data_IF_359430465168
#
_entry.id   IF_359430465168
#
_cell.length_a   1.000
_cell.length_b   1.000
_cell.length_c   1.000
_cell.angle_alpha   90.00
_cell.angle_beta   90.00
_cell.angle_gamma   90.00
#
_symmetry.space_group_name_H-M   'P 1'
#
loop_
_entity.id
_entity.type
_entity.pdbx_description
1 polymer ?
#
# COMPACT_ATOMS: atom_id res chain seq x y z
N UNK A 1 -2.22 6.64 -7.28
CA UNK A 1 -2.20 6.53 -5.87
C UNK A 1 -3.00 7.43 -5.15
N UNK A 2 -3.89 8.44 -5.66
CA UNK A 2 -4.74 9.36 -4.92
C UNK A 2 -5.63 8.09 -4.42
N UNK A 3 -6.60 7.23 -5.31
CA UNK A 3 -7.09 6.58 -4.62
C UNK A 3 -7.13 5.70 -3.58
N UNK A 4 -5.72 5.12 -3.67
CA UNK A 4 -5.04 4.28 -2.33
C UNK A 4 -4.97 4.83 -1.08
N UNK A 5 -5.00 6.04 -1.34
CA UNK A 5 -5.21 7.25 -0.17
C UNK A 5 -6.42 7.28 0.32
N UNK A 6 -7.70 7.64 -0.44
CA UNK A 6 -8.55 7.56 -0.29
C UNK A 6 -9.72 6.59 0.46
N UNK A 7 -8.89 5.20 -0.22
CA UNK A 7 -9.20 3.73 0.70
C UNK A 7 -9.05 3.49 2.03
N UNK A 8 -7.63 4.34 2.39
CA UNK A 8 -7.17 4.26 3.55
C UNK A 8 -8.60 4.94 4.85
N UNK A 9 -9.60 5.71 4.62
CA UNK A 9 -10.65 6.01 4.68
C UNK A 9 -11.73 5.45 5.44
N UNK A 10 -11.81 3.88 4.31
CA UNK A 10 -12.74 2.81 4.54
C UNK A 10 -11.83 1.98 5.70
N UNK A 11 -10.31 2.23 5.92
CA UNK A 11 -9.73 0.89 6.60
C UNK A 11 -9.81 1.75 7.46
N UNK A 12 -9.06 2.63 8.16
CA UNK A 12 -9.23 3.48 9.48
C UNK A 12 -10.03 5.15 9.28
N UNK A 13 -11.64 4.78 9.80
CA UNK A 13 -12.23 6.17 10.00
C UNK A 13 -11.64 7.17 10.61
N UNK A 14 -10.49 7.09 11.14
CA UNK A 14 -9.90 8.13 11.60
C UNK A 14 -9.16 8.95 11.27
N UNK A 15 -9.23 8.51 9.90
CA UNK A 15 -8.23 9.47 8.89
C UNK A 15 -9.26 10.69 8.37
N UNK A 16 -8.58 11.62 8.30
CA UNK A 16 -9.12 12.99 8.37
C UNK A 16 -8.65 14.13 7.46
N UNK A 17 -7.22 13.57 6.60
CA UNK A 17 -6.49 14.71 5.96
C UNK A 17 -5.66 14.01 4.92
N UNK A 18 -5.93 13.88 3.58
CA UNK A 18 -5.31 13.88 2.95
C UNK A 18 -4.22 15.06 2.29
N UNK A 19 -3.35 15.05 2.26
CA UNK A 19 -2.45 16.40 1.27
C UNK A 19 -1.77 15.74 -0.30
N UNK A 20 -1.69 16.85 -0.59
CA UNK A 20 -1.37 16.41 -2.05
C UNK A 20 -0.58 18.03 -2.30
N UNK A 21 0.83 17.49 -2.91
CA UNK A 21 2.05 18.14 -2.96
C UNK A 21 2.32 18.00 -4.42
N UNK A 22 2.64 19.16 -5.14
CA UNK A 22 3.19 18.89 -6.61
C UNK A 22 4.15 19.95 -6.89
N UNK A 23 5.17 19.62 -7.30
CA UNK A 23 6.73 20.44 -7.68
C UNK A 23 6.76 20.69 -9.19
N UNK A 24 6.59 21.16 -9.89
CA UNK A 24 6.93 20.56 -11.27
C UNK A 24 8.23 21.39 -11.49
N UNK A 25 9.18 22.12 -10.63
CA UNK A 25 10.43 22.40 -10.85
C UNK A 25 11.27 21.42 -10.46
N UNK A 26 11.35 20.52 -9.47
CA UNK A 26 11.79 19.17 -9.04
C UNK A 26 11.33 17.97 -9.84
N UNK A 27 9.74 18.19 -10.69
CA UNK A 27 8.87 17.16 -11.36
C UNK A 27 8.65 16.46 -9.73
N UNK A 28 8.39 16.46 -8.89
CA UNK A 28 8.03 15.81 -7.41
C UNK A 28 6.58 15.86 -7.68
N UNK A 29 5.40 14.70 -7.53
CA UNK A 29 4.35 14.15 -6.59
C UNK A 29 3.93 13.87 -5.97
N UNK A 30 4.08 14.40 -4.63
CA UNK A 30 3.82 13.59 -3.36
C UNK A 30 2.52 12.94 -2.85
N UNK A 31 1.86 12.64 -2.43
CA UNK A 31 0.45 12.01 -1.58
C UNK A 31 0.75 11.49 -0.64
N UNK A 32 0.46 12.02 0.68
CA UNK A 32 -0.25 12.10 2.20
C UNK A 32 -1.21 11.92 2.34
N UNK A 33 -1.39 11.11 3.55
CA UNK A 33 -2.58 10.56 4.28
C UNK A 33 -2.04 10.43 5.48
N UNK A 34 -3.23 10.88 6.81
CA UNK A 34 -3.10 10.53 8.60
C UNK A 34 -3.79 9.23 8.33
N UNK A 35 -3.98 8.64 9.57
CA UNK A 35 -5.13 7.27 9.72
C UNK A 35 -3.83 6.22 10.33
N UNK A 36 -4.43 4.84 10.34
CA UNK A 36 -3.55 4.02 10.02
C UNK A 36 -2.36 4.01 8.88
N UNK A 37 -1.19 3.70 9.54
CA UNK A 37 0.00 3.42 8.20
C UNK A 37 -0.37 2.00 8.03
N UNK A 38 0.59 1.30 7.11
CA UNK A 38 1.14 0.02 6.71
C UNK A 38 2.01 -0.49 7.57
N UNK A 39 1.39 -1.90 8.13
CA UNK A 39 2.18 -2.73 8.91
C UNK A 39 3.81 -2.95 8.52
N UNK A 40 4.58 -2.46 9.46
CA UNK A 40 5.95 -2.58 9.46
C UNK A 40 6.39 -3.63 10.23
N UNK A 41 6.12 -4.82 9.46
CA UNK A 41 6.34 -6.19 9.78
C UNK A 41 7.50 -7.22 8.62
N UNK A 42 7.77 -8.25 9.02
CA UNK A 42 8.66 -8.77 8.02
C UNK A 42 7.67 -10.01 7.87
N UNK A 43 7.50 -9.93 6.22
CA UNK A 43 6.27 -11.20 6.12
C UNK A 43 7.26 -12.60 6.01
N UNK A 44 6.70 -13.48 7.35
CA UNK A 44 7.07 -14.93 7.44
C UNK A 44 7.70 -16.02 6.21
N UNK A 45 6.86 -15.74 5.21
CA UNK A 45 7.30 -16.29 3.82
C UNK A 45 8.60 -15.95 2.73
N UNK A 46 8.45 -14.48 2.82
CA UNK A 46 9.10 -13.63 1.71
C UNK A 46 10.49 -13.43 2.59
N UNK A 47 10.72 -13.13 3.93
CA UNK A 47 11.50 -12.72 4.47
C UNK A 47 11.80 -11.05 3.81
N UNK A 48 10.63 -10.16 3.97
CA UNK A 48 10.93 -8.95 3.26
C UNK A 48 9.90 -8.40 3.84
N UNK A 49 10.03 -7.17 4.13
CA UNK A 49 9.20 -6.26 5.16
C UNK A 49 8.04 -5.94 3.98
N UNK A 50 6.83 -5.96 5.10
CA UNK A 50 5.09 -5.90 4.44
C UNK A 50 5.11 -4.52 3.30
N UNK A 51 5.44 -2.96 3.71
CA UNK A 51 5.83 -2.15 2.53
C UNK A 51 6.31 -2.63 1.19
N UNK A 52 7.29 -3.48 1.55
CA UNK A 52 8.65 -3.17 0.36
C UNK A 52 7.65 -4.42 -0.55
N UNK A 53 7.19 -5.55 -0.42
CA UNK A 53 6.16 -6.31 -1.04
C UNK A 53 5.37 -5.62 -1.84
N UNK A 54 4.67 -5.15 -1.05
CA UNK A 54 3.40 -4.71 -1.49
C UNK A 54 3.69 -3.59 -2.50
N UNK A 55 4.78 -2.35 -2.85
CA UNK A 55 5.36 -1.81 -3.80
C UNK A 55 6.32 -1.80 -4.38
N UNK A 56 6.93 -3.04 -4.14
CA UNK A 56 7.96 -3.77 -5.09
C UNK A 56 8.06 -4.98 -5.79
N UNK A 57 6.96 -5.61 -5.77
CA UNK A 57 6.77 -6.98 -6.46
C UNK A 57 5.76 -6.67 -7.14
N UNK A 58 5.39 -7.25 -8.19
CA UNK A 58 4.08 -7.26 -9.12
C UNK A 58 3.39 -8.12 -9.04
N UNK A 59 1.95 -8.28 -9.15
CA UNK A 59 0.67 -9.28 -9.20
C UNK A 59 0.20 -9.27 -7.76
N UNK A 60 0.84 -8.38 -6.95
CA UNK A 60 -0.12 -8.49 -5.26
C UNK A 60 -1.14 -7.56 -5.46
N UNK A 61 -1.99 -8.34 -5.97
CA UNK A 61 -3.09 -7.99 -5.19
C UNK A 61 -4.30 -8.59 -4.44
N UNK A 62 -5.13 -8.02 -3.68
CA UNK A 62 -6.36 -8.94 -2.86
C UNK A 62 -7.82 -8.80 -3.47
N UNK A 63 -7.43 -8.05 -4.88
CA UNK A 63 -9.10 -8.07 -5.28
C UNK A 63 -9.39 -8.68 -7.15
N UNK A 64 -8.52 -10.13 -7.03
CA UNK A 64 -8.93 -11.01 -7.85
C UNK A 64 -9.97 -11.57 -8.23
N UNK A 65 -10.85 -11.86 -6.88
CA UNK A 65 -12.10 -12.90 -7.28
C UNK A 65 -13.08 -11.95 -6.09
N UNK A 66 -14.44 -11.89 -6.74
CA UNK A 66 -15.86 -12.02 -6.08
C UNK A 66 -16.46 -12.87 -5.38
N UNK A 67 -16.15 -14.17 -5.34
CA UNK A 67 -16.38 -15.48 -4.94
C UNK A 67 -15.91 -15.89 -4.10
N UNK A 68 -15.79 -15.15 -2.87
CA UNK A 68 -15.14 -16.08 -1.33
C UNK A 68 -15.26 -17.34 -1.06
N UNK A 69 -14.11 -17.81 -0.88
CA UNK A 69 -13.42 -19.20 -0.12
C UNK A 69 -12.52 -20.05 -1.31
N UNK A 70 -11.22 -20.18 -1.76
CA UNK A 70 -10.41 -20.84 -1.33
C UNK A 70 -9.25 -20.20 -1.90
N UNK A 71 -8.47 -19.96 -0.93
CA UNK A 71 -6.20 -19.12 -1.03
C UNK A 71 -5.86 -19.69 -0.31
N UNK A 72 -4.72 -20.51 -0.78
CA UNK A 72 -3.49 -20.87 -0.05
C UNK A 72 -3.64 -20.28 1.26
N UNK A 73 -2.81 -21.04 1.89
CA UNK A 73 -1.96 -20.35 3.34
C UNK A 73 -1.16 -19.25 2.99
N UNK A 74 -0.68 -18.96 1.48
CA UNK A 74 0.38 -18.13 1.28
C UNK A 74 -0.51 -16.44 0.15
N UNK A 75 -1.27 -16.88 -0.11
CA UNK A 75 -2.14 -15.87 -0.51
C UNK A 75 -2.70 -14.83 0.16
N UNK A 76 -3.69 -16.26 1.46
CA UNK A 76 -4.41 -15.18 1.96
C UNK A 76 -3.73 -14.43 3.38
N UNK A 77 -2.31 -14.36 3.12
CA UNK A 77 -1.68 -13.27 4.75
C UNK A 77 -1.06 -11.95 3.41
N UNK A 78 -0.94 -12.54 2.04
CA UNK A 78 -0.68 -11.49 1.22
C UNK A 78 -1.99 -10.65 0.87
N UNK A 79 -3.23 -11.31 0.63
CA UNK A 79 -4.23 -10.82 0.30
C UNK A 79 -4.93 -10.13 1.69
N UNK A 80 -4.47 -10.50 3.11
CA UNK A 80 -4.78 -9.98 4.18
C UNK A 80 -4.38 -8.46 4.10
N UNK A 81 -2.89 -8.42 3.95
CA UNK A 81 -1.96 -7.26 3.57
C UNK A 81 -2.08 -6.05 2.56
N UNK A 82 -3.27 -6.49 1.65
CA UNK A 82 -3.97 -5.66 0.55
C UNK A 82 -5.29 -5.52 0.21
N UNK A 83 -5.92 -6.10 1.27
CA UNK A 83 -7.54 -5.97 1.58
C UNK A 83 -7.56 -4.70 2.20
N UNK A 84 -6.45 -3.99 2.43
CA UNK A 84 -5.96 -2.54 3.12
C UNK A 84 -6.16 -1.57 2.01
N UNK A 85 -6.44 -1.66 0.50
CA UNK A 85 -6.06 -1.47 -0.26
C UNK A 85 -7.79 -1.18 -1.27
N UNK A 86 -9.24 -0.91 -0.80
CA UNK A 86 -10.11 -1.80 -1.45
C UNK A 86 -10.26 -1.07 -2.50
N UNK A 87 -9.90 -0.02 -3.15
CA UNK A 87 -11.01 0.76 -4.47
C UNK A 87 -9.62 0.08 -5.56
N UNK A 88 -8.54 -0.78 -5.31
CA UNK A 88 -8.00 -1.54 -6.40
C UNK A 88 -8.03 -2.51 -6.86
N UNK A 89 -8.80 -2.84 -8.21
CA UNK A 89 -9.35 -4.20 -8.42
C UNK A 89 -7.93 -4.70 -8.88
N UNK A 90 -7.18 -4.65 -9.56
CA UNK A 90 -5.60 -5.67 -9.96
C UNK A 90 -4.49 -5.30 -9.15
N UNK A 91 -4.70 -4.62 -8.30
CA UNK A 91 -3.58 -4.17 -7.46
C UNK A 91 -2.24 -3.43 -8.43
N UNK A 92 -2.28 -3.64 -9.54
CA UNK A 92 -0.99 -2.63 -10.26
C UNK A 92 -1.32 -1.16 -10.05
N UNK A 93 -1.98 -0.16 -9.60
CA UNK A 93 -2.14 0.91 -9.51
C UNK A 93 -0.90 1.76 -8.62
N UNK A 94 -0.17 1.05 -8.01
CA UNK A 94 0.80 1.54 -6.75
C UNK A 94 1.95 0.95 -8.14
N UNK A 95 2.24 -0.39 -8.78
CA UNK A 95 3.61 -0.49 -9.32
C UNK A 95 3.44 0.13 -9.97
N UNK A 96 2.53 0.40 -11.40
CA UNK A 96 2.31 1.13 -12.39
C UNK A 96 2.90 2.90 -12.32
N UNK A 97 2.56 3.25 -11.28
CA UNK A 97 3.56 4.67 -10.49
C UNK A 97 4.91 4.12 -10.17
N UNK A 98 5.13 3.18 -9.87
CA UNK A 98 6.42 2.99 -9.62
C UNK A 98 6.64 2.43 -11.35
N UNK A 99 6.54 1.97 -11.80
CA UNK A 99 7.44 1.54 -13.01
C UNK A 99 7.06 2.76 -13.97
N UNK A 100 6.20 3.86 -14.14
CA UNK A 100 6.12 5.13 -14.81
C UNK A 100 6.88 6.02 -14.20
N UNK A 101 7.69 5.94 -12.95
CA UNK A 101 8.38 7.26 -12.57
C UNK A 101 10.19 6.98 -12.75
N UNK A 102 11.08 7.86 -12.73
CA UNK A 102 12.66 7.46 -12.12
C UNK A 102 12.93 7.56 -10.94
N UNK A 103 11.94 7.84 -10.15
CA UNK A 103 12.08 7.70 -8.50
C UNK A 103 10.77 7.44 -7.55
N UNK A 104 10.62 6.08 -7.16
CA UNK A 104 9.32 5.85 -6.71
C UNK A 104 9.66 5.77 -4.72
N UNK A 105 9.23 6.60 -3.55
CA UNK A 105 9.47 6.47 -2.56
C UNK A 105 7.99 6.29 -1.62
N UNK A 106 8.48 4.95 -0.73
CA UNK A 106 7.02 4.93 0.35
C UNK A 106 7.98 5.20 1.59
N UNK A 107 7.25 6.19 2.05
CA UNK A 107 7.22 5.94 3.67
C UNK A 107 5.99 6.03 4.32
N UNK A 108 6.14 5.22 5.40
CA UNK A 108 4.95 4.52 6.54
C UNK A 108 5.47 4.27 7.54
N UNK A 109 4.16 4.86 8.66
CA UNK A 109 4.77 4.85 10.13
C UNK A 109 3.15 4.06 11.02
N UNK A 110 3.92 3.17 11.49
CA UNK A 110 2.68 2.01 12.46
C UNK A 110 3.27 2.56 13.67
N UNK A 111 2.11 2.58 14.63
CA UNK A 111 2.08 2.75 15.81
C UNK A 111 2.36 1.82 16.39
N UNK A 112 1.44 0.60 16.00
CA UNK A 112 0.86 -0.95 16.47
C UNK A 112 2.17 -1.69 16.03
N UNK A 113 3.21 -1.50 15.57
CA UNK A 113 4.16 -2.19 15.82
C UNK A 113 5.88 -1.46 15.97
N UNK A 114 5.47 -0.02 16.36
CA UNK A 114 6.40 0.75 16.65
C UNK A 114 7.23 1.16 16.03
N UNK A 115 7.32 0.60 14.70
CA UNK A 115 8.48 1.06 13.61
C UNK A 115 7.94 1.93 12.52
N UNK A 116 9.13 2.66 12.03
CA UNK A 116 8.80 3.38 10.20
C UNK A 116 9.62 2.37 9.41
N UNK A 117 9.05 2.83 8.43
CA UNK A 117 9.59 2.65 6.99
C UNK A 117 9.63 3.34 6.05
N UNK A 118 10.92 3.17 5.16
CA UNK A 118 11.39 3.78 3.93
C UNK A 118 11.79 3.45 3.18
N UNK A 119 11.79 3.80 1.96
CA UNK A 119 12.17 3.11 0.61
C UNK A 119 12.01 3.86 -0.73
#
# INVERSE_FOLDING_TARGET
>A
FIVNAADNKQRDKNMTCIKISIDPESNIISIWNNGKGIPVVEHKVENVYVPALIFGQLLTSSNYDDDEKKYHKFELTLVYYMLFFSGGRNGYGAKLCNIFSTKFTVETACKEYKHSFKQ
#
